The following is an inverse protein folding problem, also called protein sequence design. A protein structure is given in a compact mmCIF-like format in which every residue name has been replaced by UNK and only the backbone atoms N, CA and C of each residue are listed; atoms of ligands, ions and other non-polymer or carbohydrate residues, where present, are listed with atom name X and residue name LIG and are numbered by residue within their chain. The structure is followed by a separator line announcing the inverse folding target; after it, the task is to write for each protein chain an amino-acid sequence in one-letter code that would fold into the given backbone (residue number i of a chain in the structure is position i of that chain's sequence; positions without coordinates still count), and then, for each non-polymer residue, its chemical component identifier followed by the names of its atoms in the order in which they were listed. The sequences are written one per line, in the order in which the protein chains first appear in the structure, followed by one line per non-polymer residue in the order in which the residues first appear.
data_IF_159072702947
#
_entry.id   IF_159072702947
#
_cell.length_a   1.000
_cell.length_b   1.000
_cell.length_c   1.000
_cell.angle_alpha   90.00
_cell.angle_beta   90.00
_cell.angle_gamma   90.00
#
_symmetry.space_group_name_H-M   'P 1'
#
loop_
_entity.id
_entity.type
_entity.pdbx_description
1 polymer ?
#
# COMPACT_ATOMS: atom_id res chain seq x y z
N UNK A 1 52.59 39.82 7.78
CA UNK A 1 52.78 38.07 7.62
C UNK A 1 51.76 37.96 8.27
N UNK A 2 51.15 36.71 6.97
CA UNK A 2 49.79 35.91 7.28
C UNK A 2 50.59 34.56 8.01
N UNK A 3 49.82 34.29 8.98
CA UNK A 3 50.02 32.80 9.95
C UNK A 3 49.53 31.83 9.20
N UNK A 4 50.75 31.40 8.57
CA UNK A 4 50.42 29.98 7.90
C UNK A 4 50.10 28.92 8.96
N UNK A 5 50.15 28.80 9.77
CA UNK A 5 49.64 27.96 11.03
C UNK A 5 47.91 28.30 10.93
N UNK A 6 47.45 29.04 11.09
CA UNK A 6 46.01 29.41 11.04
C UNK A 6 45.00 28.98 10.01
N UNK A 7 45.86 29.09 8.87
CA UNK A 7 45.52 28.50 7.48
C UNK A 7 45.24 27.06 7.45
N UNK A 8 46.19 26.56 7.95
CA UNK A 8 46.33 24.86 8.19
C UNK A 8 45.37 24.02 9.32
N UNK A 9 44.89 24.70 10.39
CA UNK A 9 44.24 24.88 11.13
C UNK A 9 42.89 24.70 10.63
N UNK A 10 42.37 25.14 10.12
CA UNK A 10 41.03 25.99 9.10
C UNK A 10 40.74 24.56 8.25
N UNK A 11 41.55 24.28 7.23
CA UNK A 11 42.09 23.20 6.51
C UNK A 11 41.50 21.99 7.06
N UNK A 12 41.85 21.48 8.40
CA UNK A 12 41.72 20.16 9.01
C UNK A 12 40.59 20.17 9.58
N UNK A 13 40.00 21.39 10.24
CA UNK A 13 39.07 21.39 10.59
C UNK A 13 37.60 20.94 10.04
N UNK A 14 37.60 21.69 8.45
CA UNK A 14 36.86 21.61 7.27
C UNK A 14 36.86 20.48 7.03
N UNK A 15 38.15 19.09 6.68
CA UNK A 15 37.99 18.09 6.80
C UNK A 15 37.29 16.81 7.85
N UNK A 16 37.57 17.12 8.91
CA UNK A 16 36.58 16.43 10.13
C UNK A 16 35.48 16.70 10.11
N UNK A 17 34.77 18.17 9.72
CA UNK A 17 33.25 18.46 9.63
C UNK A 17 32.58 17.70 8.43
N UNK A 18 33.30 17.52 7.28
CA UNK A 18 33.05 16.82 6.25
C UNK A 18 32.96 15.65 6.25
N UNK A 19 33.86 15.15 6.89
CA UNK A 19 33.93 13.55 7.15
C UNK A 19 32.71 13.27 7.87
N UNK A 20 32.43 13.88 9.06
CA UNK A 20 31.27 13.67 9.82
C UNK A 20 29.92 14.06 9.41
N UNK A 21 29.94 15.21 8.66
CA UNK A 21 28.74 15.24 7.90
C UNK A 21 28.50 13.88 7.15
N UNK A 22 29.36 13.55 6.17
CA UNK A 22 29.17 11.88 5.44
C UNK A 22 29.46 10.64 6.39
N UNK A 23 29.57 10.35 7.15
CA UNK A 23 28.93 9.92 8.43
C UNK A 23 27.67 9.44 8.64
N UNK A 24 27.62 10.91 9.49
CA UNK A 24 26.22 10.74 9.83
C UNK A 24 25.68 10.58 8.67
N UNK A 25 25.46 11.44 7.35
CA UNK A 25 24.31 10.85 6.59
C UNK A 25 24.32 9.56 5.40
N UNK A 26 25.67 8.36 6.13
CA UNK A 26 25.49 7.37 5.94
C UNK A 26 24.92 6.85 6.57
N UNK A 27 24.88 6.92 7.65
CA UNK A 27 24.24 6.11 9.12
C UNK A 27 22.96 6.32 8.75
N UNK A 28 22.38 7.99 8.77
CA UNK A 28 20.81 8.31 8.67
C UNK A 28 19.85 7.85 7.78
N UNK A 29 21.02 7.13 6.58
CA UNK A 29 20.42 6.65 5.19
C UNK A 29 19.93 5.26 5.51
N UNK A 30 21.07 4.64 5.96
CA UNK A 30 21.01 3.08 6.72
C UNK A 30 19.78 2.73 7.65
N UNK A 31 20.00 3.63 8.81
CA UNK A 31 18.86 3.89 9.74
C UNK A 31 17.30 3.82 9.00
N UNK A 32 17.44 4.73 7.93
CA UNK A 32 16.08 5.22 7.11
C UNK A 32 15.50 4.08 6.32
N UNK A 33 16.64 3.24 5.95
CA UNK A 33 16.74 1.99 4.88
C UNK A 33 15.59 0.76 5.56
N UNK A 34 16.58 1.07 6.76
CA UNK A 34 16.12 -0.06 7.92
C UNK A 34 15.20 -0.04 8.20
N UNK A 35 14.44 1.04 9.01
CA UNK A 35 12.82 1.48 8.85
C UNK A 35 12.01 1.53 8.02
N UNK A 36 12.20 1.39 6.84
CA UNK A 36 11.34 1.18 5.92
C UNK A 36 10.89 -0.22 5.53
N UNK A 37 12.79 -1.28 5.94
CA UNK A 37 12.08 -2.48 5.66
C UNK A 37 11.22 -3.15 7.13
N UNK A 38 11.60 -2.68 7.69
CA UNK A 38 11.07 -3.06 9.20
C UNK A 38 9.29 -2.87 9.54
N UNK A 39 8.82 -1.84 8.43
CA UNK A 39 7.77 -1.50 8.03
C UNK A 39 7.44 -2.34 6.90
N UNK A 40 7.51 -2.73 6.10
CA UNK A 40 7.34 -3.58 4.87
C UNK A 40 6.99 -5.47 5.17
N UNK A 41 7.83 -5.33 6.21
CA UNK A 41 7.71 -6.97 6.85
C UNK A 41 6.51 -7.24 7.93
N UNK A 42 6.32 -5.74 8.75
CA UNK A 42 4.73 -5.55 9.26
C UNK A 42 3.87 -5.72 8.55
N UNK A 43 3.84 -5.40 7.68
CA UNK A 43 2.42 -5.27 6.26
C UNK A 43 2.45 -6.59 6.00
N UNK A 44 3.37 -7.28 5.43
CA UNK A 44 3.26 -8.64 5.47
C UNK A 44 2.79 -9.51 6.60
N UNK A 45 2.98 -9.26 7.37
CA UNK A 45 2.52 -10.30 8.92
C UNK A 45 1.32 -10.03 8.97
N UNK A 46 0.60 -8.93 8.79
CA UNK A 46 -0.86 -8.51 8.81
C UNK A 46 -1.37 -8.77 7.71
N UNK A 47 -0.88 -8.88 6.46
CA UNK A 47 -1.60 -9.44 5.18
C UNK A 47 -1.80 -10.72 5.44
N UNK A 48 -1.06 -11.27 6.16
CA UNK A 48 -0.97 -13.28 5.83
C UNK A 48 -2.50 -13.54 6.86
N UNK A 49 -2.19 -12.58 8.46
CA UNK A 49 -3.44 -12.70 9.48
C UNK A 49 -4.74 -12.83 8.62
N UNK A 50 -4.65 -11.42 7.77
CA UNK A 50 -6.20 -11.10 7.02
C UNK A 50 -6.38 -12.29 6.03
N UNK A 51 -5.53 -12.71 5.40
CA UNK A 51 -5.64 -13.63 4.62
C UNK A 51 -6.01 -14.89 5.13
N UNK A 52 -6.01 -15.31 6.53
CA UNK A 52 -6.15 -16.33 7.06
C UNK A 52 -7.27 -16.49 7.61
N UNK A 53 -7.77 -15.58 7.77
CA UNK A 53 -9.31 -14.91 8.48
C UNK A 53 -10.22 -15.33 7.20
N UNK A 54 -9.89 -14.20 6.02
CA UNK A 54 -10.69 -14.33 4.75
C UNK A 54 -10.84 -15.86 4.03
N UNK A 55 -9.73 -16.91 3.80
CA UNK A 55 -10.03 -18.16 4.12
C UNK A 55 -10.96 -18.51 4.59
N UNK A 56 -10.29 -18.45 6.47
CA UNK A 56 -11.63 -19.30 7.02
C UNK A 56 -13.29 -18.76 6.88
N UNK A 57 -13.31 -17.32 6.59
CA UNK A 57 -15.00 -17.08 6.26
C UNK A 57 -15.45 -17.58 5.28
N UNK A 58 -14.72 -17.52 4.12
CA UNK A 58 -14.95 -18.26 3.20
C UNK A 58 -15.47 -19.57 3.06
N UNK A 59 -14.77 -20.08 3.67
CA UNK A 59 -14.67 -21.81 4.41
C UNK A 59 -15.99 -22.28 5.21
N UNK A 60 -15.85 -21.78 6.29
CA UNK A 60 -16.60 -22.27 7.39
C UNK A 60 -17.85 -21.45 7.22
N UNK A 61 -17.87 -19.85 6.98
CA UNK A 61 -18.89 -19.37 6.32
C UNK A 61 -19.89 -19.28 5.24
N UNK A 62 -19.22 -20.70 4.36
CA UNK A 62 -20.38 -20.69 3.33
C UNK A 62 -20.32 -19.96 2.15
N UNK A 63 -19.69 -18.85 2.28
CA UNK A 63 -19.58 -17.87 1.45
C UNK A 63 -19.18 -18.32 0.13
N UNK A 64 -19.95 -16.95 -1.13
CA UNK A 64 -18.52 -16.83 -1.87
C UNK A 64 -17.79 -16.01 -2.47
N UNK A 65 -17.85 -14.75 -1.52
CA UNK A 65 -17.21 -13.67 -1.38
C UNK A 65 -17.41 -13.44 -0.31
N UNK A 66 -15.54 -12.88 0.80
CA UNK A 66 -15.34 -12.42 1.83
C UNK A 66 -14.69 -11.05 1.86
N UNK A 67 -15.07 -10.38 2.31
CA UNK A 67 -14.46 -8.67 2.50
C UNK A 67 -14.42 -8.29 3.82
N UNK A 68 -13.43 -8.65 4.22
CA UNK A 68 -13.26 -8.38 5.34
C UNK A 68 -13.11 -6.96 6.27
N UNK A 69 -12.75 -5.67 5.60
CA UNK A 69 -13.03 -4.31 6.01
C UNK A 69 -13.80 -3.70 5.11
N UNK A 70 -14.55 -3.45 5.95
CA UNK A 70 -16.29 -2.60 5.36
C UNK A 70 -15.58 -0.99 4.95
N UNK A 71 -14.92 -0.72 6.40
CA UNK A 71 -14.57 0.85 6.49
C UNK A 71 -12.65 0.71 6.20
N UNK A 72 -12.35 1.21 6.19
CA UNK A 72 -11.09 1.99 5.94
C UNK A 72 -10.44 3.48 5.69
N UNK A 73 -9.37 3.42 7.11
CA UNK A 73 -9.66 5.08 7.10
C UNK A 73 -7.42 5.25 6.55
N UNK A 74 -7.46 6.17 5.77
CA UNK A 74 -6.31 6.15 5.06
C UNK A 74 -6.22 7.93 4.27
N UNK A 75 -5.01 8.08 5.14
CA UNK A 75 -4.63 9.64 4.86
C UNK A 75 -4.21 10.12 3.41
N UNK A 76 -4.68 11.38 3.16
CA UNK A 76 -4.54 11.68 2.14
C UNK A 76 -3.26 11.61 1.29
N UNK A 77 -2.93 11.01 0.09
CA UNK A 77 -1.35 10.65 -0.36
C UNK A 77 -1.15 9.09 0.08
N UNK A 78 -1.90 8.56 1.06
CA UNK A 78 -1.46 6.93 1.97
C UNK A 78 -1.88 6.22 1.18
N UNK A 79 -1.59 4.53 1.52
CA UNK A 79 -1.89 3.70 0.58
C UNK A 79 -2.89 2.71 1.81
N UNK A 80 -3.44 1.81 1.08
CA UNK A 80 -4.05 0.32 1.94
C UNK A 80 -4.40 -0.71 1.18
N UNK A 81 -3.90 -1.73 1.85
CA UNK A 81 -3.75 -2.37 1.07
C UNK A 81 -5.71 -3.18 1.28
N UNK A 82 -6.64 -3.72 0.49
CA UNK A 82 -7.93 -4.44 0.23
C UNK A 82 -7.26 -5.70 0.06
N UNK A 83 -8.26 -6.93 0.90
CA UNK A 83 -8.12 -8.22 1.03
C UNK A 83 -9.22 -8.74 0.59
N UNK A 84 -9.70 -9.19 -0.40
CA UNK A 84 -11.00 -9.96 -1.05
C UNK A 84 -10.81 -11.24 -1.60
N UNK A 85 -11.37 -11.83 -0.68
CA UNK A 85 -11.43 -13.50 -0.94
C UNK A 85 -12.73 -13.95 -1.73
N UNK A 86 -12.48 -14.84 -2.70
CA UNK A 86 -13.32 -15.47 -4.09
C UNK A 86 -13.32 -16.85 -3.86
N UNK A 87 -14.64 -17.19 -3.69
CA UNK A 87 -14.53 -19.30 -3.52
C UNK A 87 -15.62 -19.64 -4.56
N UNK A 88 -15.14 -20.37 -5.57
CA UNK A 88 -15.96 -20.89 -6.84
C UNK A 88 -17.00 -21.92 -6.04
N UNK A 89 -17.90 -22.25 -5.97
CA UNK A 89 -18.76 -23.15 -5.38
C UNK A 89 -19.46 -24.20 -6.02
N UNK A 90 -19.20 -24.38 -7.75
CA UNK A 90 -19.14 -24.81 -8.40
C UNK A 90 -18.05 -25.93 -8.70
N UNK A 91 -18.77 -27.29 -9.73
CA UNK A 91 -18.17 -28.40 -10.16
C UNK A 91 -17.12 -28.05 -11.40
N UNK A 92 -17.29 -26.24 -11.92
CA UNK A 92 -17.07 -26.11 -13.06
C UNK A 92 -16.27 -24.73 -12.72
N UNK A 93 -15.19 -24.19 -13.62
CA UNK A 93 -14.08 -23.29 -13.37
C UNK A 93 -14.96 -21.63 -13.40
N UNK A 94 -14.75 -20.84 -12.59
CA UNK A 94 -15.24 -20.18 -12.35
C UNK A 94 -14.52 -18.82 -13.28
N UNK A 95 -15.17 -17.86 -14.09
CA UNK A 95 -14.81 -16.46 -14.65
C UNK A 95 -15.41 -15.46 -14.11
N UNK A 96 -14.65 -14.39 -13.45
CA UNK A 96 -14.99 -13.07 -12.69
C UNK A 96 -13.67 -12.45 -13.03
N UNK A 97 -14.75 -10.99 -13.09
CA UNK A 97 -14.43 -9.84 -13.39
C UNK A 97 -13.96 -8.73 -11.72
N UNK A 98 -13.31 -8.26 -11.24
CA UNK A 98 -13.33 -7.11 -10.57
C UNK A 98 -13.35 -5.81 -10.92
N UNK A 99 -14.59 -5.11 -10.35
CA UNK A 99 -14.78 -3.58 -11.12
C UNK A 99 -15.22 -3.07 -9.71
N UNK A 100 -14.70 -1.58 -9.26
CA UNK A 100 -14.98 -0.56 -8.29
C UNK A 100 -15.89 0.03 -9.01
N UNK A 101 -16.47 0.67 -7.98
CA UNK A 101 -17.53 1.88 -8.95
C UNK A 101 -18.07 2.65 -7.42
N UNK A 102 -17.59 4.03 -7.50
CA UNK A 102 -17.77 4.89 -6.40
C UNK A 102 -19.33 5.37 -6.00
N UNK A 103 -19.65 5.82 -5.10
CA UNK A 103 -20.79 5.24 -5.04
C UNK A 103 -21.28 7.10 -4.55
N UNK A 104 -20.71 7.66 -3.14
CA UNK A 104 -20.69 8.82 -3.11
C UNK A 104 -19.26 9.22 -2.25
N UNK A 105 -19.28 10.40 -2.51
CA UNK A 105 -17.87 11.44 -1.96
C UNK A 105 -18.13 12.39 -0.94
N UNK A 106 -17.89 13.13 -0.71
CA UNK A 106 -18.08 14.54 0.42
C UNK A 106 -18.89 15.11 -0.17
N UNK A 107 -18.81 15.31 -1.16
CA UNK A 107 -19.88 16.20 -1.94
C UNK A 107 -21.29 15.68 -2.17
N UNK A 108 -21.53 14.22 -1.81
CA UNK A 108 -22.72 13.86 -1.55
C UNK A 108 -23.28 13.20 -3.33
N UNK A 109 -22.36 12.98 -3.81
CA UNK A 109 -22.29 12.33 -5.30
C UNK A 109 -20.95 11.38 -5.91
N UNK A 110 -21.46 10.55 -6.79
CA UNK A 110 -20.39 9.75 -7.11
C UNK A 110 -18.98 10.14 -7.44
N UNK A 111 -17.98 9.96 -7.28
CA UNK A 111 -16.67 10.65 -7.77
C UNK A 111 -15.65 10.22 -8.15
N UNK A 112 -15.13 10.56 -9.37
CA UNK A 112 -14.31 9.64 -10.91
C UNK A 112 -13.11 8.83 -9.37
N UNK A 113 -13.03 7.63 -9.58
CA UNK A 113 -12.12 6.56 -9.27
C UNK A 113 -11.07 6.04 -10.27
N UNK A 114 -11.27 6.57 -11.65
CA UNK A 114 -10.20 6.38 -12.15
C UNK A 114 -9.45 7.51 -12.88
N UNK A 115 -9.74 8.64 -12.76
CA UNK A 115 -8.56 9.80 -12.51
C UNK A 115 -8.68 10.75 -11.73
N UNK A 116 -8.00 10.97 -10.93
CA UNK A 116 -6.73 10.26 -10.75
C UNK A 116 -6.65 8.78 -10.49
N UNK A 117 -6.02 7.99 -10.68
CA UNK A 117 -6.04 6.34 -10.48
C UNK A 117 -6.39 6.36 -9.13
N UNK A 118 -7.66 5.63 -7.90
CA UNK A 118 -7.37 5.61 -7.01
C UNK A 118 -6.40 4.13 -6.55
N UNK A 119 -6.94 3.25 -7.69
CA UNK A 119 -6.37 1.70 -7.23
C UNK A 119 -4.94 1.45 -8.50
N UNK A 120 -3.83 1.43 -7.96
CA UNK A 120 -2.69 0.91 -8.75
C UNK A 120 -2.81 0.14 -10.11
N UNK A 121 -3.77 -0.75 -10.17
CA UNK A 121 -3.69 -1.26 -11.11
C UNK A 121 -4.68 -1.42 -12.14
N UNK A 122 -4.70 -0.66 -13.59
CA UNK A 122 -5.58 -0.32 -14.61
C UNK A 122 -5.51 -1.89 -15.28
N UNK A 123 -4.83 -2.69 -14.88
CA UNK A 123 -5.15 -4.04 -15.58
C UNK A 123 -6.13 -4.66 -14.88
N UNK A 124 -6.28 -4.47 -13.72
CA UNK A 124 -7.36 -5.39 -12.79
C UNK A 124 -9.15 -5.14 -13.48
N UNK A 125 -9.52 -3.93 -14.14
CA UNK A 125 -10.51 -3.79 -14.55
C UNK A 125 -11.11 -4.54 -15.33
N UNK A 126 -10.36 -4.80 -16.63
CA UNK A 126 -10.76 -5.80 -17.64
C UNK A 126 -10.00 -7.15 -17.88
N UNK A 127 -9.29 -7.55 -16.58
CA UNK A 127 -8.61 -8.92 -16.76
C UNK A 127 -9.80 -9.59 -16.13
N UNK A 128 -9.94 -10.70 -16.96
CA UNK A 128 -10.65 -12.20 -16.92
C UNK A 128 -9.53 -13.28 -16.09
N UNK A 129 -10.30 -13.36 -14.88
CA UNK A 129 -9.72 -14.49 -13.66
C UNK A 129 -10.36 -15.37 -13.74
N UNK A 130 -9.84 -16.73 -13.83
CA UNK A 130 -10.50 -17.93 -14.05
C UNK A 130 -9.81 -18.67 -12.38
N UNK A 131 -11.17 -18.85 -11.60
CA UNK A 131 -10.75 -20.33 -10.42
C UNK A 131 -11.38 -21.40 -10.41
N UNK A 132 -10.40 -22.25 -10.64
CA UNK A 132 -10.84 -23.99 -10.43
C UNK A 132 -11.99 -23.96 -9.98
N UNK A 133 -12.44 -25.35 -10.25
CA UNK A 133 -13.69 -25.79 -9.73
C UNK A 133 -13.74 -26.29 -7.82
N UNK A 134 -14.27 -25.48 -7.04
CA UNK A 134 -14.34 -26.36 -5.76
C UNK A 134 -13.26 -24.83 -5.10
N UNK A 135 -12.39 -24.32 -5.45
CA UNK A 135 -11.25 -23.60 -5.19
C UNK A 135 -11.49 -22.06 -4.67
N UNK A 136 -10.51 -21.63 -3.63
CA UNK A 136 -10.99 -20.29 -3.49
C UNK A 136 -9.69 -19.53 -3.27
N UNK A 137 -9.36 -18.90 -4.00
CA UNK A 137 -8.36 -17.19 -4.35
C UNK A 137 -8.56 -16.00 -3.14
N UNK A 138 -7.75 -15.93 -2.50
CA UNK A 138 -7.46 -13.89 -2.32
C UNK A 138 -6.51 -13.09 -2.59
N UNK A 139 -7.15 -12.10 -3.27
CA UNK A 139 -6.48 -11.11 -3.76
C UNK A 139 -6.56 -9.92 -3.13
N UNK A 140 -5.30 -9.15 -2.82
CA UNK A 140 -4.88 -8.19 -2.35
C UNK A 140 -5.06 -7.16 -3.65
N UNK A 141 -5.36 -5.98 -3.06
CA UNK A 141 -5.80 -4.80 -4.10
C UNK A 141 -5.20 -3.75 -3.51
N UNK A 142 -4.27 -2.74 -3.74
CA UNK A 142 -3.91 -1.36 -3.19
C UNK A 142 -4.38 -0.66 -3.87
N UNK A 143 -5.09 0.48 -2.71
CA UNK A 143 -6.07 1.55 -2.95
C UNK A 143 -4.63 2.07 -2.77
N UNK A 144 -4.97 3.98 -3.30
CA UNK A 144 -3.71 4.50 -3.18
C UNK A 144 -5.04 6.17 -3.12
N UNK A 145 -4.64 6.73 -1.90
CA UNK A 145 -5.33 7.94 -2.19
C UNK A 145 -5.00 9.17 -3.25
N UNK A 146 -5.31 9.84 -3.71
CA UNK A 146 -4.45 10.86 -4.95
C UNK A 146 -4.33 11.94 -3.48
N UNK A 147 -3.35 12.96 -4.01
CA UNK A 147 -3.07 13.97 -2.89
C UNK A 147 -3.97 15.78 -3.65
N UNK A 148 -4.05 15.17 -4.93
CA UNK A 148 -4.38 16.54 -5.72
C UNK A 148 -6.11 17.14 -5.43
N UNK A 149 -6.71 15.93 -5.41
CA UNK A 149 -8.26 16.25 -5.77
C UNK A 149 -9.40 15.41 -4.65
N UNK A 150 -8.71 15.47 -3.90
CA UNK A 150 -9.01 14.67 -2.96
C UNK A 150 -9.43 15.72 -1.29
N UNK A 151 -10.69 15.74 -1.14
CA UNK A 151 -11.15 16.58 -0.05
C UNK A 151 -11.11 15.52 1.09
N UNK A 152 -11.32 16.04 2.74
CA UNK A 152 -10.69 14.98 3.45
C UNK A 152 -12.66 15.32 3.40
N UNK A 153 -13.00 13.64 3.88
CA UNK A 153 -14.03 13.24 4.00
C UNK A 153 -14.75 11.42 3.96
N UNK A 154 -15.63 11.31 3.96
CA UNK A 154 -16.23 9.73 3.62
C UNK A 154 -16.25 9.24 2.26
N UNK A 155 -15.91 8.43 1.03
CA UNK A 155 -15.67 8.08 0.14
C UNK A 155 -16.76 6.75 0.27
N UNK A 156 -17.72 6.28 -0.72
CA UNK A 156 -18.32 5.26 -0.33
C UNK A 156 -18.56 4.12 -2.48
#
# INVERSE_FOLDING_TARGET
MFNKRASLEISIQAIVIVVLAMTLLGLGLGFIRGMFKNISGATEDVTEQVRERVVGDLITGDKKISFPKTEIFVDKGGSAVLTVGIRNKKDTPLHYKMRFTSISGPGGGPFNIDNPSWFQMEAFFDQQYTLPSAEAEVRNIRLQVPTSTVTSGSYY
#
